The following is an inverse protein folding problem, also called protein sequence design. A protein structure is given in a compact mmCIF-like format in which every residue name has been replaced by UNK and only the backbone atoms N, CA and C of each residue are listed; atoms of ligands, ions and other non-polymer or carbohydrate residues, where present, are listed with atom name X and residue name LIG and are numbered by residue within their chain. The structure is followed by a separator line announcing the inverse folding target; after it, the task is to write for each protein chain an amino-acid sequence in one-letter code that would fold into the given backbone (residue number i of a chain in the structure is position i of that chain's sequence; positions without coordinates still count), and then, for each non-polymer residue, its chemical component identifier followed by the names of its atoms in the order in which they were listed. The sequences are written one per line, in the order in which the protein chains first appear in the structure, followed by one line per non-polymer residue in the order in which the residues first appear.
data_IF_466304689886
#
_entry.id   IF_466304689886
#
_cell.length_a   1.000
_cell.length_b   1.000
_cell.length_c   1.000
_cell.angle_alpha   90.00
_cell.angle_beta   90.00
_cell.angle_gamma   90.00
#
_symmetry.space_group_name_H-M   'P 1'
#
loop_
_entity.id
_entity.type
_entity.pdbx_description
1 polymer ?
#
# COMPACT_ATOMS: atom_id res chain seq x y z
N UNK A 1 7.28 9.80 -22.54
CA UNK A 1 6.15 9.86 -21.17
C UNK A 1 5.94 8.08 -21.61
N UNK A 2 5.29 7.33 -20.37
CA UNK A 2 4.91 5.80 -20.44
C UNK A 2 3.31 6.27 -21.32
N UNK A 3 2.57 5.51 -21.74
CA UNK A 3 1.04 5.94 -22.14
C UNK A 3 -0.16 5.18 -20.96
N UNK A 4 0.89 4.77 -19.71
CA UNK A 4 0.04 4.02 -18.93
C UNK A 4 0.65 4.47 -17.29
N UNK A 5 0.01 4.46 -16.05
CA UNK A 5 0.45 4.92 -14.65
C UNK A 5 0.73 3.42 -14.22
N UNK A 6 0.58 2.65 -14.08
CA UNK A 6 0.86 1.05 -13.65
C UNK A 6 0.74 0.21 -14.56
N UNK A 7 1.81 -0.82 -14.26
CA UNK A 7 1.43 -1.93 -15.95
C UNK A 7 2.31 -3.01 -15.30
N UNK A 8 1.60 -4.39 -15.48
CA UNK A 8 1.87 -5.64 -15.28
C UNK A 8 2.15 -6.06 -16.46
N UNK A 9 3.53 -6.89 -16.97
CA UNK A 9 4.61 -7.18 -17.81
C UNK A 9 4.48 -8.27 -18.15
N UNK A 10 3.82 -9.17 -18.79
CA UNK A 10 4.09 -10.95 -18.59
C UNK A 10 4.31 -11.26 -16.94
N UNK A 11 3.95 -10.40 -15.84
CA UNK A 11 3.63 -10.68 -14.04
C UNK A 11 3.23 -11.85 -14.10
N UNK A 12 4.36 -13.11 -13.69
CA UNK A 12 3.99 -13.45 -12.87
C UNK A 12 3.92 -13.79 -11.19
N UNK A 13 3.35 -14.71 -10.56
CA UNK A 13 2.91 -14.71 -9.22
C UNK A 13 2.77 -15.95 -8.11
N UNK A 14 3.24 -16.03 -7.35
CA UNK A 14 2.60 -17.31 -6.27
C UNK A 14 3.85 -17.38 -5.16
N UNK A 15 4.25 -18.52 -4.71
CA UNK A 15 4.73 -18.25 -3.62
C UNK A 15 5.63 -20.09 -4.00
N UNK A 16 6.73 -19.39 -2.76
CA UNK A 16 8.19 -20.41 -2.83
C UNK A 16 8.58 -20.94 -4.01
N UNK A 17 8.60 -20.04 -5.08
CA UNK A 17 9.21 -20.39 -6.62
C UNK A 17 7.86 -21.10 -7.41
N UNK A 18 6.93 -21.45 -6.96
CA UNK A 18 5.76 -22.28 -7.70
C UNK A 18 4.91 -21.16 -7.72
N UNK A 19 4.78 -20.83 -9.76
CA UNK A 19 3.88 -19.77 -9.98
C UNK A 19 2.22 -20.56 -9.46
N UNK A 20 1.47 -19.74 -9.10
CA UNK A 20 0.23 -20.01 -9.34
C UNK A 20 -0.41 -19.17 -10.32
N UNK A 21 -0.27 -17.82 -10.32
CA UNK A 21 -1.00 -17.69 -11.85
C UNK A 21 0.38 -16.49 -12.68
N UNK A 22 0.49 -16.91 -14.11
CA UNK A 22 1.26 -15.96 -14.81
C UNK A 22 0.54 -15.55 -16.27
N UNK A 23 1.35 -14.78 -16.75
CA UNK A 23 0.38 -14.13 -18.19
C UNK A 23 -0.23 -12.84 -18.05
N UNK A 24 0.14 -12.13 -16.76
CA UNK A 24 -0.74 -11.02 -16.44
C UNK A 24 -0.23 -9.97 -17.13
N UNK A 25 -0.97 -9.10 -17.88
CA UNK A 25 -1.15 -7.88 -18.67
C UNK A 25 -1.82 -6.98 -18.49
N UNK A 26 -1.57 -6.06 -17.84
CA UNK A 26 -2.62 -4.73 -17.15
C UNK A 26 -2.05 -3.76 -17.31
N UNK A 27 -2.26 -2.56 -18.16
CA UNK A 27 -2.36 -1.33 -18.36
C UNK A 27 -3.18 -0.44 -17.41
N UNK A 28 -2.43 0.33 -16.55
CA UNK A 28 -3.88 1.50 -15.87
C UNK A 28 -3.45 2.48 -16.36
N UNK A 29 -4.43 3.45 -16.60
CA UNK A 29 -4.25 5.07 -16.76
C UNK A 29 -4.41 5.37 -15.55
N UNK A 30 -4.03 6.85 -15.04
CA UNK A 30 -4.20 7.64 -13.96
C UNK A 30 -5.52 7.89 -13.52
N UNK A 31 -6.67 7.96 -12.71
CA UNK A 31 -8.13 8.16 -12.20
C UNK A 31 -8.35 6.70 -12.62
N UNK A 32 -8.08 5.69 -12.98
CA UNK A 32 -8.73 3.90 -13.56
C UNK A 32 -8.88 3.81 -11.89
N UNK A 33 -10.01 3.24 -12.19
CA UNK A 33 -10.73 1.93 -10.69
C UNK A 33 -10.61 0.74 -11.44
N UNK A 34 -9.67 -0.33 -10.95
CA UNK A 34 -9.71 -1.70 -11.75
C UNK A 34 -10.14 -2.30 -10.90
N UNK A 35 -10.65 -3.40 -10.71
CA UNK A 35 -11.15 -4.16 -9.58
C UNK A 35 -11.07 -6.07 -10.02
N UNK A 36 -10.26 -6.47 -8.86
CA UNK A 36 -9.97 -7.59 -9.22
C UNK A 36 -11.45 -9.36 -8.94
N UNK A 37 -12.23 -9.42 -9.57
CA UNK A 37 -13.26 -10.69 -9.00
C UNK A 37 -12.91 -11.93 -9.30
N UNK A 38 -13.38 -12.52 -8.79
CA UNK A 38 -13.19 -14.38 -8.64
C UNK A 38 -13.33 -15.00 -7.10
N UNK A 39 -13.27 -16.42 -7.20
CA UNK A 39 -13.43 -17.06 -6.26
C UNK A 39 -12.59 -16.91 -5.21
N UNK A 40 -12.63 -17.68 -4.11
CA UNK A 40 -12.10 -17.59 -2.82
C UNK A 40 -10.78 -18.83 -3.51
N UNK A 41 -9.45 -18.13 -3.84
CA UNK A 41 -8.13 -18.55 -3.70
C UNK A 41 -7.42 -18.72 -5.20
N UNK A 42 -8.71 -17.87 -5.66
CA UNK A 42 -8.37 -17.70 -7.25
C UNK A 42 -6.76 -16.50 -7.14
N UNK A 43 -6.17 -16.21 -6.13
CA UNK A 43 -5.18 -15.88 -6.19
C UNK A 43 -5.38 -14.27 -6.42
N UNK A 44 -5.85 -13.96 -6.46
CA UNK A 44 -6.24 -12.52 -5.95
C UNK A 44 -5.34 -11.15 -5.06
N UNK A 45 -5.72 -12.00 -3.49
CA UNK A 45 -4.87 -11.18 -2.83
C UNK A 45 -3.00 -11.43 -2.96
N UNK A 46 -3.05 -12.74 -3.72
CA UNK A 46 -1.41 -12.96 -4.59
C UNK A 46 -0.90 -11.95 -5.43
N UNK A 47 -1.54 -11.43 -5.87
CA UNK A 47 -1.81 -10.38 -6.87
C UNK A 47 -1.21 -9.45 -6.24
N UNK A 48 -2.08 -8.54 -5.20
CA UNK A 48 -2.09 -7.71 -4.76
C UNK A 48 -0.98 -7.64 -3.28
N UNK A 49 -0.51 -8.62 -3.19
CA UNK A 49 0.35 -8.62 -2.19
C UNK A 49 1.86 -8.84 -3.46
N UNK A 50 2.06 -9.27 -4.42
CA UNK A 50 2.82 -9.33 -5.13
C UNK A 50 3.46 -7.59 -5.57
N UNK A 51 2.65 -7.13 -5.77
CA UNK A 51 2.34 -5.50 -6.22
C UNK A 51 2.89 -4.67 -5.03
N UNK A 52 2.43 -4.53 -4.26
CA UNK A 52 2.92 -4.20 -3.06
C UNK A 52 4.41 -4.65 -2.70
N UNK A 53 4.84 -5.62 -3.10
CA UNK A 53 6.21 -6.17 -2.49
C UNK A 53 6.29 -6.37 -1.41
N UNK A 54 5.11 -6.64 -1.04
CA UNK A 54 4.98 -8.25 0.39
C UNK A 54 5.56 -9.44 -0.03
N UNK A 55 5.03 -10.61 -1.36
CA UNK A 55 5.49 -11.27 -2.08
C UNK A 55 6.71 -11.05 -3.22
N UNK A 56 7.58 -11.60 -3.66
CA UNK A 56 8.29 -11.23 -4.38
C UNK A 56 7.74 -12.22 -6.08
N UNK A 57 7.75 -11.71 -7.01
CA UNK A 57 7.71 -11.84 -8.23
C UNK A 57 8.45 -13.06 -8.52
N UNK A 58 7.65 -13.96 -9.40
CA UNK A 58 7.87 -15.42 -10.01
C UNK A 58 9.24 -14.70 -11.01
N UNK A 59 7.74 -14.26 -11.80
CA UNK A 59 8.39 -14.02 -12.99
C UNK A 59 7.38 -12.25 -13.47
N UNK A 60 7.72 -11.68 -14.99
CA UNK A 60 7.18 -10.78 -15.45
C UNK A 60 8.11 -9.51 -14.85
N UNK A 61 7.65 -8.64 -15.03
CA UNK A 61 8.26 -7.12 -14.62
C UNK A 61 6.61 -6.18 -14.13
N UNK A 62 6.65 -5.40 -13.51
CA UNK A 62 5.71 -4.43 -12.91
C UNK A 62 6.40 -3.04 -12.82
N UNK A 63 5.24 -2.17 -13.24
CA UNK A 63 6.09 -0.66 -13.67
C UNK A 63 5.09 0.44 -12.85
N UNK A 64 5.42 1.55 -12.71
CA UNK A 64 4.80 2.63 -11.70
C UNK A 64 5.50 3.65 -12.45
N UNK A 65 4.30 4.28 -13.60
CA UNK A 65 4.94 5.29 -14.46
C UNK A 65 6.17 4.66 -15.17
N UNK A 66 7.26 5.41 -15.64
CA UNK A 66 8.58 4.75 -16.48
C UNK A 66 9.42 3.92 -15.19
N UNK A 67 9.26 3.51 -13.97
CA UNK A 67 9.56 2.69 -12.63
C UNK A 67 9.40 1.59 -13.27
N UNK A 68 10.76 0.53 -12.74
CA UNK A 68 10.17 -0.87 -12.40
C UNK A 68 10.09 -0.85 -11.00
N UNK A 69 8.85 -0.96 -10.35
CA UNK A 69 8.62 -1.83 -8.91
C UNK A 69 9.84 -2.60 -8.59
N UNK A 70 10.44 -3.65 -9.05
CA UNK A 70 11.19 -4.21 -8.36
C UNK A 70 12.82 -3.61 -7.88
N UNK A 71 12.75 -2.35 -8.43
CA UNK A 71 14.44 -1.01 -9.00
C UNK A 71 13.60 -0.12 -7.56
N UNK A 72 12.31 0.30 -7.31
CA UNK A 72 12.09 1.11 -6.32
C UNK A 72 12.83 0.79 -5.02
N UNK A 73 12.99 1.61 -3.86
CA UNK A 73 13.42 1.46 -2.53
C UNK A 73 11.88 1.50 -2.20
N UNK A 74 11.80 0.66 -0.71
CA UNK A 74 10.50 0.58 -0.18
C UNK A 74 9.72 1.97 0.46
N UNK A 75 10.94 2.92 0.76
CA UNK A 75 10.54 4.82 0.72
C UNK A 75 9.72 5.07 -0.79
N UNK A 76 10.66 5.09 -1.71
CA UNK A 76 9.99 5.72 -3.11
C UNK A 76 8.35 4.97 -3.24
N UNK A 77 8.42 3.59 -2.86
CA UNK A 77 7.24 2.72 -3.33
C UNK A 77 5.76 3.63 -2.16
N UNK A 78 6.50 3.94 -0.94
CA UNK A 78 5.18 4.14 -0.28
C UNK A 78 4.98 5.45 -0.46
N UNK A 79 5.80 6.12 -1.23
CA UNK A 79 5.31 7.78 -1.24
C UNK A 79 4.76 7.96 -2.58
N UNK A 80 4.38 6.93 -3.16
CA UNK A 80 3.42 6.62 -4.40
C UNK A 80 2.05 5.69 -4.18
N UNK A 81 2.15 5.04 -3.40
CA UNK A 81 0.69 3.88 -2.83
C UNK A 81 0.75 3.63 -1.56
N UNK A 82 -0.22 3.98 -1.24
CA UNK A 82 -1.51 3.36 0.01
C UNK A 82 -2.19 2.04 -0.18
N UNK A 83 -1.80 1.25 0.62
CA UNK A 83 -2.60 0.17 0.87
C UNK A 83 -3.72 -0.26 1.99
N UNK A 84 -4.66 -0.41 1.78
CA UNK A 84 -5.47 -0.48 2.77
C UNK A 84 -5.90 -2.29 2.91
N UNK A 85 -5.24 -3.23 4.14
CA UNK A 85 -5.46 -4.28 4.12
C UNK A 85 -6.19 -4.33 4.58
N UNK A 86 -7.16 -5.77 4.88
CA UNK A 86 -8.39 -6.48 5.12
C UNK A 86 -8.16 -6.85 6.35
N UNK A 87 -6.54 -7.21 6.93
CA UNK A 87 -6.56 -7.69 8.37
C UNK A 87 -6.18 -6.05 9.28
N UNK A 88 -6.73 -6.51 10.25
CA UNK A 88 -6.43 -5.20 11.09
C UNK A 88 -5.18 -5.48 11.79
N UNK A 89 -4.37 -4.12 11.87
CA UNK A 89 -2.60 -4.45 12.21
C UNK A 89 -3.10 -4.36 13.88
N UNK A 90 -2.57 -5.12 14.25
CA UNK A 90 -2.09 -5.21 15.80
C UNK A 90 -0.64 -4.46 16.24
N UNK A 91 -1.18 -3.27 16.71
CA UNK A 91 -0.09 -2.26 17.50
C UNK A 91 0.14 -2.63 19.19
N UNK A 92 1.14 -2.83 19.87
CA UNK A 92 1.15 -2.24 21.35
C UNK A 92 1.33 -1.01 21.47
N UNK A 93 0.23 -0.24 22.01
CA UNK A 93 0.51 0.92 22.90
C UNK A 93 0.58 2.19 22.12
N UNK A 94 0.09 1.93 20.87
CA UNK A 94 -0.53 3.13 19.60
C UNK A 94 -1.61 3.67 19.75
N UNK A 95 -1.98 5.57 19.95
CA UNK A 95 -2.75 5.97 19.76
C UNK A 95 -3.33 5.83 18.36
N UNK A 96 -4.20 6.10 18.29
CA UNK A 96 -4.94 6.08 16.79
C UNK A 96 -4.27 7.51 15.79
N UNK A 97 -3.92 8.44 16.89
CA UNK A 97 -3.15 9.33 15.79
C UNK A 97 -1.99 8.92 15.54
N UNK A 98 -0.92 8.54 16.39
CA UNK A 98 0.04 7.67 15.79
C UNK A 98 0.23 6.91 14.72
N UNK A 99 -0.84 5.85 14.72
CA UNK A 99 -1.18 5.07 13.46
C UNK A 99 -0.81 5.80 12.82
N UNK A 100 -1.81 6.76 12.19
CA UNK A 100 -2.25 7.67 10.95
C UNK A 100 -0.96 8.22 10.77
N UNK A 101 -0.26 9.02 11.95
CA UNK A 101 1.62 9.48 12.22
C UNK A 101 2.37 8.27 10.75
N UNK A 102 2.37 7.72 11.37
CA UNK A 102 3.20 6.10 10.27
C UNK A 102 3.02 6.54 8.91
N UNK A 103 1.97 6.95 8.74
CA UNK A 103 1.89 7.30 6.86
C UNK A 103 2.82 8.22 6.61
N UNK A 104 3.42 9.12 7.16
CA UNK A 104 4.28 10.16 7.31
C UNK A 104 5.94 9.52 7.14
N UNK A 105 6.26 8.52 7.66
CA UNK A 105 7.39 8.13 7.49
C UNK A 105 8.10 8.32 6.48
N UNK A 106 7.79 8.17 4.95
CA UNK A 106 8.32 8.02 3.99
C UNK A 106 9.38 9.03 3.68
N UNK A 107 8.41 10.50 4.48
CA UNK A 107 8.49 12.03 4.27
C UNK A 107 9.11 12.49 5.64
N UNK A 108 9.71 12.15 6.09
CA UNK A 108 10.42 12.31 7.46
C UNK A 108 11.89 11.78 7.19
N UNK A 109 12.84 12.68 8.12
CA UNK A 109 14.19 11.94 7.86
C UNK A 109 14.37 10.55 8.90
N UNK A 110 15.88 10.33 9.34
CA UNK A 110 16.46 9.16 9.87
C UNK A 110 15.51 9.09 10.41
N UNK A 111 15.39 9.97 11.74
CA UNK A 111 14.64 9.72 13.18
C UNK A 111 13.54 9.31 12.93
N UNK A 112 13.00 10.04 12.27
CA UNK A 112 11.30 9.63 12.24
C UNK A 112 10.45 10.83 12.60
N UNK A 113 11.01 11.67 12.79
CA UNK A 113 10.62 13.26 13.80
C UNK A 113 9.61 13.89 12.66
N UNK A 114 8.88 14.14 12.95
CA UNK A 114 7.37 14.96 12.82
C UNK A 114 8.36 16.49 12.54
N UNK A 115 7.33 17.02 11.55
CA UNK A 115 7.07 18.29 11.45
C UNK A 115 6.14 18.99 11.97
N UNK A 116 5.73 20.31 12.04
CA UNK A 116 4.67 20.80 12.61
C UNK A 116 3.72 20.39 11.17
N UNK A 117 4.14 20.22 10.31
CA UNK A 117 3.47 20.17 8.93
C UNK A 117 3.02 18.95 8.72
N UNK A 118 3.99 17.84 9.14
CA UNK A 118 3.64 16.29 9.00
C UNK A 118 2.63 16.24 10.15
N UNK A 119 2.15 17.01 10.96
CA UNK A 119 1.45 16.87 12.04
C UNK A 119 -0.17 17.44 11.52
N UNK A 120 -0.05 18.86 10.78
CA UNK A 120 -1.04 19.18 10.34
C UNK A 120 -1.72 18.26 9.56
N UNK A 121 -0.92 17.85 8.14
CA UNK A 121 -1.41 16.29 7.39
C UNK A 121 -2.22 15.20 8.18
N UNK A 122 -1.48 14.71 9.12
CA UNK A 122 -2.16 13.34 9.80
C UNK A 122 -3.32 14.25 10.75
N UNK A 123 -3.45 15.26 11.11
CA UNK A 123 -4.50 15.85 11.57
C UNK A 123 -5.82 16.04 10.47
N UNK A 124 -5.64 16.65 9.35
CA UNK A 124 -5.90 16.97 8.35
C UNK A 124 -7.13 15.26 7.58
N UNK A 125 -5.30 14.52 7.99
CA UNK A 125 -6.20 13.10 7.18
C UNK A 125 -7.23 12.59 8.21
N UNK A 126 -7.08 12.66 9.61
CA UNK A 126 -7.82 12.18 10.79
C UNK A 126 -9.60 12.92 10.34
N UNK A 127 -9.33 14.36 10.12
CA UNK A 127 -10.61 14.98 9.84
C UNK A 127 -11.45 14.22 8.51
N UNK A 128 -10.83 14.01 7.23
CA UNK A 128 -11.27 13.83 6.40
C UNK A 128 -11.83 12.17 6.53
N UNK A 129 -12.22 11.51 7.72
CA UNK A 129 -12.48 10.50 7.98
C UNK A 129 -13.45 10.28 9.32
N UNK A 130 -13.56 11.54 9.42
CA UNK A 130 -14.07 11.94 10.86
C UNK A 130 -13.68 10.86 12.49
N UNK A 131 -12.43 11.17 12.71
CA UNK A 131 -12.06 10.26 13.81
C UNK A 131 -10.51 11.09 14.53
N UNK A 132 -11.06 12.69 14.05
CA UNK A 132 -10.49 13.18 15.13
C UNK A 132 -10.71 13.87 16.78
N UNK A 133 -12.14 12.96 17.04
CA UNK A 133 -12.39 12.22 18.69
C UNK A 133 -11.29 11.38 19.26
N UNK A 134 -11.23 10.35 18.11
CA UNK A 134 -10.46 9.41 18.71
C UNK A 134 -8.22 9.36 18.64
N UNK A 135 -8.30 10.33 18.36
CA UNK A 135 -6.74 10.36 18.22
C UNK A 135 -6.09 9.80 19.66
N UNK A 136 -6.39 10.42 20.65
CA UNK A 136 -5.78 9.87 21.86
C UNK A 136 -6.02 8.46 22.80
N UNK A 137 -7.14 8.22 21.65
CA UNK A 137 -8.12 6.50 22.22
C UNK A 137 -6.55 5.40 21.64
N UNK A 138 -6.44 4.50 22.75
CA UNK A 138 -5.47 2.97 22.31
C UNK A 138 -6.75 2.80 20.52
N UNK A 139 -5.41 2.10 19.84
CA UNK A 139 -6.04 2.07 18.24
C UNK A 139 -6.43 0.40 18.62
N UNK A 140 -6.05 -0.13 19.27
CA UNK A 140 -6.85 -1.31 19.54
C UNK A 140 -8.23 -1.33 20.31
N UNK A 141 -8.63 -0.83 20.94
CA UNK A 141 -9.39 -0.54 21.89
C UNK A 141 -11.17 0.66 21.10
N UNK A 142 -10.56 0.99 19.73
CA UNK A 142 -11.66 1.34 18.62
C UNK A 142 -11.89 0.01 18.15
N UNK A 143 -13.42 0.45 17.24
CA UNK A 143 -13.80 -0.97 16.32
C UNK A 143 -13.79 -0.63 15.35
N UNK A 144 -14.34 -1.69 14.34
CA UNK A 144 -13.25 -1.18 12.95
C UNK A 144 -14.34 -0.33 11.79
N UNK A 145 -15.62 0.40 12.78
CA UNK A 145 -16.48 1.21 11.93
C UNK A 145 -17.34 1.83 12.55
#
# INVERSE_FOLDING_TARGET
MADYYFKMDDMAVGYQGKTLIHDINIDIDKGEIVTLIGPNGSGKSTILKSITKQLKLIGGKVFFDDTSLQEMSYKELSSNMAVVLTERIKTELMTCHEIVATGRYPYTGRLGILTPEDEQIVDEAMKAVHAEDLGNRDFNAISDG
#
